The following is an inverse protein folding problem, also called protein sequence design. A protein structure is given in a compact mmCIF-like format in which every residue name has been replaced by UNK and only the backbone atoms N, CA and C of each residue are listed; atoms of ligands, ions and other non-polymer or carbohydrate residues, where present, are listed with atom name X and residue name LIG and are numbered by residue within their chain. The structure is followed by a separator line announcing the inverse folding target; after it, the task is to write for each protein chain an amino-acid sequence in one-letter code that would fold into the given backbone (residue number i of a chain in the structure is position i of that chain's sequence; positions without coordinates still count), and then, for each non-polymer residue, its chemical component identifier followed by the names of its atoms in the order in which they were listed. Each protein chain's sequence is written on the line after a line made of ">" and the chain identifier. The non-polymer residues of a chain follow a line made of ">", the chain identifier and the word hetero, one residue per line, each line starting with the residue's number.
data_IF_602044657138
#
_entry.id   IF_602044657138
#
_cell.length_a   1.000
_cell.length_b   1.000
_cell.length_c   1.000
_cell.angle_alpha   90.00
_cell.angle_beta   90.00
_cell.angle_gamma   90.00
#
_symmetry.space_group_name_H-M   'P 1'
#
loop_
_entity.id
_entity.type
_entity.pdbx_description
1 polymer ?
#
# COMPACT_ATOMS: atom_id res chain seq x y z
N UNK A 1 48.64 18.84 8.69
CA UNK A 1 48.12 20.17 8.03
C UNK A 1 47.16 19.83 8.30
N UNK A 2 47.11 20.98 9.24
CA UNK A 2 45.38 21.35 10.30
C UNK A 2 44.65 22.35 9.41
N UNK A 3 43.90 21.90 9.40
CA UNK A 3 42.48 22.67 8.55
C UNK A 3 41.87 24.18 9.42
N UNK A 4 41.83 25.20 9.23
CA UNK A 4 41.36 26.37 9.64
C UNK A 4 39.80 26.28 10.35
N UNK A 5 39.69 26.06 11.41
CA UNK A 5 38.59 26.30 12.52
C UNK A 5 37.34 26.94 11.65
N UNK A 6 37.56 27.78 10.42
CA UNK A 6 36.56 28.53 9.90
C UNK A 6 36.66 27.88 8.96
N UNK A 7 37.27 27.12 8.53
CA UNK A 7 37.02 25.84 6.90
C UNK A 7 36.10 24.82 7.29
N UNK A 8 36.55 24.06 8.43
CA UNK A 8 35.93 23.32 9.32
C UNK A 8 34.37 23.87 9.72
N UNK A 9 34.11 25.06 10.46
CA UNK A 9 32.65 24.99 10.55
C UNK A 9 31.71 25.53 9.18
N UNK A 10 32.42 25.72 7.80
CA UNK A 10 31.49 26.32 6.77
C UNK A 10 31.16 24.86 6.40
N UNK A 11 32.07 23.73 6.19
CA UNK A 11 32.09 22.86 5.85
C UNK A 11 30.79 21.83 6.50
N UNK A 12 30.96 21.58 7.78
CA UNK A 12 29.57 21.27 8.80
C UNK A 12 28.60 21.95 8.23
N UNK A 13 28.68 23.42 8.21
CA UNK A 13 27.10 24.17 8.24
C UNK A 13 26.55 23.29 6.84
N UNK A 14 27.60 23.41 5.59
CA UNK A 14 26.68 23.16 4.33
C UNK A 14 26.72 21.64 4.30
N UNK A 15 27.16 20.85 5.02
CA UNK A 15 26.91 19.52 5.19
C UNK A 15 25.38 19.21 5.94
N UNK A 16 25.10 20.00 7.26
CA UNK A 16 23.83 20.28 7.60
C UNK A 16 23.24 20.93 6.97
N UNK A 17 23.04 21.69 6.47
CA UNK A 17 22.29 22.15 5.47
C UNK A 17 21.57 21.36 4.47
N UNK A 18 22.58 20.86 3.83
CA UNK A 18 22.41 19.47 2.81
C UNK A 18 21.89 18.17 3.26
N UNK A 19 22.01 18.02 4.26
CA UNK A 19 21.23 16.74 5.10
C UNK A 19 19.71 17.12 5.66
N UNK A 20 19.91 18.43 6.12
CA UNK A 20 18.58 19.13 6.39
C UNK A 20 17.25 19.33 5.44
N UNK A 21 18.01 19.60 4.29
CA UNK A 21 16.88 19.72 2.73
C UNK A 21 16.69 18.02 2.81
N UNK A 22 17.75 17.20 2.36
CA UNK A 22 17.54 16.24 1.80
C UNK A 22 15.98 15.36 3.03
N UNK A 23 16.06 15.87 4.01
CA UNK A 23 15.12 14.63 5.12
C UNK A 23 13.91 15.50 4.73
N UNK A 24 13.62 17.15 4.56
CA UNK A 24 12.58 18.00 4.50
C UNK A 24 12.10 17.47 2.97
N UNK A 25 12.81 16.94 2.12
CA UNK A 25 12.58 16.39 0.47
C UNK A 25 11.58 14.94 0.82
N UNK A 26 12.08 13.91 1.49
CA UNK A 26 11.70 12.71 2.09
C UNK A 26 10.64 12.80 2.50
N UNK A 27 10.42 13.65 3.51
CA UNK A 27 9.11 13.83 4.09
C UNK A 27 7.43 13.65 3.41
N UNK A 28 7.88 14.32 2.07
CA UNK A 28 6.45 14.89 1.31
C UNK A 28 6.69 13.38 0.54
N UNK A 29 7.63 12.75 0.27
CA UNK A 29 7.71 11.60 -0.58
C UNK A 29 6.51 9.94 -0.13
N UNK A 30 6.41 10.24 1.07
CA UNK A 30 6.04 9.17 1.97
C UNK A 30 4.20 9.42 2.11
N UNK A 31 3.34 9.95 1.31
CA UNK A 31 2.33 9.94 1.69
C UNK A 31 1.65 8.60 2.11
N UNK A 32 0.78 8.95 2.81
CA UNK A 32 0.08 7.55 3.55
C UNK A 32 -0.55 6.85 2.35
N UNK A 33 -1.01 5.82 2.09
CA UNK A 33 -1.66 4.66 1.21
C UNK A 33 -2.92 3.63 1.98
N UNK A 34 -3.83 3.92 1.62
CA UNK A 34 -4.95 3.28 2.50
C UNK A 34 -5.15 2.03 1.35
N UNK A 35 -5.88 1.01 1.93
CA UNK A 35 -5.94 0.02 0.82
C UNK A 35 -7.25 -0.51 1.62
N UNK A 36 -8.06 -0.60 1.35
CA UNK A 36 -9.59 -1.76 1.74
C UNK A 36 -10.23 -2.51 0.58
N UNK A 37 -10.23 -3.86 1.53
CA UNK A 37 -11.15 -4.94 0.81
C UNK A 37 -12.19 -5.28 1.37
N UNK A 38 -13.61 -4.71 0.23
CA UNK A 38 -14.53 -4.42 0.69
C UNK A 38 -15.48 -6.69 0.23
N UNK A 39 -16.28 -6.92 1.40
CA UNK A 39 -16.81 -8.22 0.80
C UNK A 39 -18.22 -7.32 0.56
N UNK A 40 -18.75 -8.12 -0.65
CA UNK A 40 -20.06 -7.83 -1.37
C UNK A 40 -20.60 -8.99 -1.87
N UNK A 41 -20.27 -10.29 -1.33
CA UNK A 41 -20.16 -11.31 -1.70
C UNK A 41 -21.89 -11.39 -1.09
N UNK A 42 -22.97 -12.47 -1.87
CA UNK A 42 -24.44 -12.66 -1.88
C UNK A 42 -24.54 -13.02 0.01
N UNK A 43 -23.77 -14.26 -0.08
CA UNK A 43 -24.44 -15.20 1.46
C UNK A 43 -22.44 -15.78 1.81
N UNK A 44 -21.72 -15.27 1.67
CA UNK A 44 -20.34 -15.70 2.29
C UNK A 44 -19.58 -14.82 2.85
N UNK A 45 -19.36 -15.53 3.69
CA UNK A 45 -17.77 -14.82 4.02
C UNK A 45 -16.42 -14.98 3.47
N UNK A 46 -15.64 -13.41 3.47
CA UNK A 46 -14.41 -13.62 2.46
C UNK A 46 -13.48 -13.81 3.81
N UNK A 47 -12.57 -14.92 3.10
CA UNK A 47 -11.09 -14.58 4.01
C UNK A 47 -9.84 -13.95 2.86
N UNK A 48 -9.60 -13.27 3.68
CA UNK A 48 -8.54 -12.79 2.79
C UNK A 48 -7.25 -12.32 3.34
N UNK A 49 -5.86 -13.01 2.97
CA UNK A 49 -4.45 -13.08 3.46
C UNK A 49 -3.72 -12.11 2.70
N UNK A 50 -3.38 -11.03 2.81
CA UNK A 50 -2.72 -10.13 2.03
C UNK A 50 -1.14 -10.08 3.33
N UNK A 51 0.08 -9.50 2.57
CA UNK A 51 1.25 -9.33 2.67
C UNK A 51 1.93 -9.07 1.86
N UNK A 52 3.19 -7.83 2.24
CA UNK A 52 4.55 -7.27 1.82
C UNK A 52 5.61 -8.59 1.72
N UNK A 53 6.69 -7.83 1.52
CA UNK A 53 8.08 -9.01 1.66
C UNK A 53 8.42 -8.68 3.30
N UNK A 54 8.03 -7.49 3.69
CA UNK A 54 8.17 -7.35 5.39
C UNK A 54 7.31 -7.47 6.20
N UNK A 55 5.55 -7.17 6.04
CA UNK A 55 4.58 -7.31 6.81
C UNK A 55 3.88 -8.37 6.24
N UNK A 56 3.66 -9.17 7.16
CA UNK A 56 2.57 -10.32 7.06
C UNK A 56 0.85 -9.45 7.55
N UNK A 57 -0.04 -9.34 6.84
CA UNK A 57 -0.83 -8.73 7.99
C UNK A 57 -2.23 -10.17 7.96
N UNK A 58 -1.29 -10.93 8.04
CA UNK A 58 -2.33 -12.09 8.76
C UNK A 58 -3.17 -12.63 7.96
N UNK A 59 -4.50 -13.59 8.30
CA UNK A 59 -5.66 -14.07 7.38
C UNK A 59 -6.22 -13.20 8.08
N UNK A 60 -7.45 -12.31 7.83
CA UNK A 60 -8.38 -12.03 8.49
C UNK A 60 -9.80 -12.42 7.33
N UNK A 61 -10.72 -12.77 8.33
CA UNK A 61 -12.44 -13.01 8.07
C UNK A 61 -13.08 -11.96 7.60
N UNK A 62 -13.80 -11.33 6.46
CA UNK A 62 -15.06 -10.44 6.59
C UNK A 62 -15.93 -10.90 6.15
N UNK A 63 -16.77 -10.34 6.95
CA UNK A 63 -18.40 -10.65 6.65
C UNK A 63 -18.33 -9.73 5.41
N UNK A 64 -20.12 -10.60 5.45
CA UNK A 64 -20.40 -9.64 4.42
C UNK A 64 -21.12 -8.07 4.50
N UNK A 65 -20.89 -7.06 3.64
CA UNK A 65 -20.75 -5.84 3.46
C UNK A 65 -20.05 -5.49 4.64
N UNK A 66 -18.72 -5.92 4.96
CA UNK A 66 -17.85 -5.48 5.78
C UNK A 66 -16.22 -5.04 4.96
N UNK A 67 -15.45 -4.59 5.86
CA UNK A 67 -14.44 -3.98 4.99
C UNK A 67 -13.29 -4.50 6.10
N UNK A 68 -12.21 -4.92 5.13
CA UNK A 68 -10.99 -4.62 5.99
C UNK A 68 -9.67 -4.14 5.29
N UNK A 69 -9.45 -3.13 6.02
CA UNK A 69 -8.90 -2.03 6.27
C UNK A 69 -7.48 -1.56 6.36
N UNK A 70 -6.18 -1.02 5.83
CA UNK A 70 -5.20 -1.02 6.15
C UNK A 70 -4.31 0.36 5.72
N UNK A 71 -3.57 1.18 6.73
CA UNK A 71 -3.09 1.84 5.89
C UNK A 71 -1.15 2.02 6.23
N UNK A 72 -0.69 2.22 5.29
CA UNK A 72 0.64 2.00 5.52
C UNK A 72 1.92 3.26 4.64
N UNK A 73 2.87 4.04 4.89
CA UNK A 73 3.76 4.86 4.62
C UNK A 73 4.88 3.90 3.33
N UNK A 74 5.18 3.69 2.39
CA UNK A 74 5.55 3.40 1.25
C UNK A 74 6.87 3.38 1.50
N UNK A 75 7.57 2.35 1.31
CA UNK A 75 9.25 2.89 1.61
C UNK A 75 10.09 3.86 0.86
N UNK A 76 10.81 4.60 1.38
CA UNK A 76 12.00 5.67 0.17
C UNK A 76 12.36 4.80 -0.57
N UNK A 77 12.75 3.10 -0.58
CA UNK A 77 13.60 2.39 -1.69
C UNK A 77 13.05 2.32 -3.05
N UNK A 78 11.60 2.64 -3.02
CA UNK A 78 10.19 1.89 -4.09
C UNK A 78 10.06 0.69 -4.29
N UNK A 79 10.00 -0.06 -3.03
CA UNK A 79 9.96 -1.34 -3.02
C UNK A 79 8.78 -1.89 -2.52
N UNK A 80 7.58 -0.87 -2.02
CA UNK A 80 6.35 -2.00 -1.55
C UNK A 80 5.59 -1.98 -1.77
N UNK A 81 5.23 -3.51 -2.04
CA UNK A 81 4.10 -4.69 -2.66
C UNK A 81 3.46 -5.26 -1.49
N UNK A 82 2.26 -4.78 -2.03
CA UNK A 82 0.87 -5.96 -1.29
C UNK A 82 0.70 -7.09 -2.12
N UNK A 83 0.63 -8.16 -2.06
CA UNK A 83 0.16 -9.05 -2.46
C UNK A 83 -0.80 -9.91 -1.73
N UNK A 84 -2.17 -10.04 -2.18
CA UNK A 84 -3.43 -10.60 -1.30
C UNK A 84 -4.23 -11.58 -1.93
N UNK A 85 -4.39 -12.98 -0.93
CA UNK A 85 -5.08 -13.91 -1.75
C UNK A 85 -6.20 -14.12 -0.72
N UNK A 86 -7.65 -14.44 -1.51
CA UNK A 86 -9.17 -14.26 -1.23
C UNK A 86 -9.70 -16.35 -1.43
N UNK A 87 -10.04 -16.14 -0.45
CA UNK A 87 -10.52 -17.70 -0.31
C UNK A 87 -12.15 -17.60 -0.11
N UNK A 88 -13.10 -18.12 -0.28
CA UNK A 88 -14.36 -18.23 -0.10
C UNK A 88 -14.59 -19.59 -0.21
N UNK A 89 -15.30 -20.51 0.49
CA UNK A 89 -15.42 -21.99 -0.15
C UNK A 89 -15.31 -22.40 -0.95
N UNK A 90 -14.26 -23.54 -1.96
CA UNK A 90 -13.55 -23.74 -2.77
C UNK A 90 -13.41 -23.21 -4.04
N UNK A 91 -13.85 -21.24 -3.88
CA UNK A 91 -12.80 -20.50 -4.65
C UNK A 91 -11.67 -20.02 -4.09
N UNK A 92 -10.41 -19.98 -4.59
CA UNK A 92 -9.43 -18.63 -4.61
C UNK A 92 -9.42 -17.78 -5.61
N UNK A 93 -8.70 -16.73 -5.23
CA UNK A 93 -8.32 -15.42 -5.83
C UNK A 93 -7.15 -14.75 -5.30
N UNK A 94 -6.06 -14.69 -5.99
CA UNK A 94 -4.80 -13.65 -5.84
C UNK A 94 -5.11 -12.44 -6.90
N UNK A 95 -4.05 -11.56 -6.17
CA UNK A 95 -3.64 -9.86 -7.01
C UNK A 95 -2.89 -9.42 -6.18
N UNK A 96 -2.39 -8.11 -6.57
CA UNK A 96 -1.51 -7.05 -6.52
C UNK A 96 -2.31 -6.52 -5.40
N UNK A 97 -2.50 -6.02 -4.35
CA UNK A 97 -3.68 -4.64 -3.83
C UNK A 97 -2.81 -3.03 -3.86
N UNK A 98 -1.51 -3.29 -3.92
CA UNK A 98 -0.54 -2.24 -4.07
C UNK A 98 1.22 -2.45 -4.68
N UNK A 99 1.06 -1.79 -5.82
CA UNK A 99 2.69 -1.40 -6.28
C UNK A 99 3.27 -0.50 -6.22
N UNK A 100 4.08 0.20 -5.23
CA UNK A 100 4.83 1.53 -5.13
C UNK A 100 5.10 1.93 -6.67
N UNK A 101 5.81 0.74 -7.39
CA UNK A 101 6.64 1.22 -8.97
C UNK A 101 5.16 1.56 -9.86
N UNK A 102 4.25 1.38 -9.70
CA UNK A 102 3.21 1.33 -10.63
C UNK A 102 2.03 2.19 -10.09
N UNK A 103 1.84 2.31 -9.00
CA UNK A 103 0.75 2.81 -8.15
C UNK A 103 0.89 4.16 -7.51
N UNK A 104 0.35 5.69 -8.23
CA UNK A 104 0.36 6.56 -7.95
C UNK A 104 -0.59 7.24 -6.72
N UNK A 105 -1.75 6.05 -6.51
CA UNK A 105 -3.08 6.68 -6.34
C UNK A 105 -2.44 6.14 -4.21
N UNK A 106 -3.06 7.47 -3.57
CA UNK A 106 -3.81 6.90 -2.14
C UNK A 106 -4.44 6.29 -1.24
N UNK A 107 -5.10 6.07 -2.35
CA UNK A 107 -6.90 4.95 -1.83
C UNK A 107 -6.90 3.74 -2.96
N UNK A 108 -7.04 2.90 -2.55
CA UNK A 108 -7.44 1.17 -3.47
C UNK A 108 -8.69 0.63 -2.80
N UNK A 109 -9.59 0.40 -3.53
CA UNK A 109 -10.29 0.19 -3.02
C UNK A 109 -10.73 -1.50 -4.06
N UNK A 110 -10.63 -2.55 -3.33
CA UNK A 110 -11.47 -4.08 -3.65
C UNK A 110 -11.99 -4.33 -3.35
N UNK A 111 -13.16 -4.61 -4.64
CA UNK A 111 -14.93 -5.13 -3.98
C UNK A 111 -14.59 -6.64 -4.55
N UNK A 112 -14.73 -7.18 -3.45
CA UNK A 112 -14.84 -9.02 -3.90
C UNK A 112 -16.95 -9.25 -3.86
N UNK A 113 -16.81 -9.30 -5.10
CA UNK A 113 -18.82 -9.92 -5.61
C UNK A 113 -18.06 -11.32 -6.21
N UNK A 114 -19.81 -11.83 -6.10
CA UNK A 114 -19.61 -13.78 -6.64
C UNK A 114 -19.28 -13.47 -8.13
N UNK A 115 -18.72 -12.41 -8.95
CA UNK A 115 -18.88 -12.51 -9.95
C UNK A 115 -16.98 -12.19 -10.54
N UNK A 116 -16.30 -12.17 -9.56
CA UNK A 116 -15.37 -11.58 -9.38
C UNK A 116 -14.66 -10.25 -8.39
N UNK A 117 -12.93 -9.98 -8.45
CA UNK A 117 -12.74 -8.88 -7.83
C UNK A 117 -13.12 -7.57 -8.53
N UNK A 118 -13.44 -6.60 -7.85
CA UNK A 118 -13.32 -5.41 -8.70
C UNK A 118 -12.27 -4.39 -7.87
N UNK A 119 -11.76 -3.11 -9.06
CA UNK A 119 -11.13 -2.27 -8.41
C UNK A 119 -11.00 -0.99 -9.08
N UNK A 120 -11.22 0.09 -8.07
CA UNK A 120 -10.68 1.26 -8.30
C UNK A 120 -9.71 1.95 -7.28
N UNK A 121 -9.11 3.26 -7.99
CA UNK A 121 -8.09 4.00 -7.35
C UNK A 121 -8.47 5.10 -6.82
N UNK A 122 -10.15 5.52 -6.17
CA UNK A 122 -10.79 6.81 -6.46
C UNK A 122 -11.97 6.49 -5.44
N UNK A 123 -12.39 6.88 -4.48
CA UNK A 123 -13.87 6.76 -3.85
C UNK A 123 -14.84 7.03 -4.90
N UNK A 124 -14.74 8.16 -5.84
CA UNK A 124 -16.34 8.82 -7.05
C UNK A 124 -15.53 8.46 -8.36
N UNK A 125 -14.72 6.54 -8.56
CA UNK A 125 -14.58 6.23 -9.63
C UNK A 125 -15.38 5.40 -9.72
N UNK A 126 -15.49 4.73 -11.26
CA UNK A 126 -16.22 3.23 -11.67
C UNK A 126 -15.42 2.24 -11.23
N UNK A 127 -15.72 0.91 -10.68
CA UNK A 127 -14.86 -0.27 -10.94
C UNK A 127 -15.18 -0.97 -11.48
N UNK A 128 -13.31 -1.43 -11.86
CA UNK A 128 -13.14 -2.27 -13.07
C UNK A 128 -12.95 -3.78 -12.37
N UNK A 129 -13.56 -4.82 -13.39
CA UNK A 129 -13.06 -6.26 -13.30
C UNK A 129 -11.56 -6.21 -13.37
N UNK A 130 -11.44 -6.60 -12.33
CA UNK A 130 -9.59 -7.10 -11.93
C UNK A 130 -9.24 -8.59 -12.08
N UNK A 131 -10.27 -9.84 -11.41
CA UNK A 131 -9.90 -10.66 -11.65
C UNK A 131 -10.99 -11.64 -11.53
N UNK A 132 -11.43 -12.90 -11.94
CA UNK A 132 -12.28 -13.97 -11.90
C UNK A 132 -12.06 -15.00 -10.83
N UNK A 133 -13.34 -15.59 -9.92
CA UNK A 133 -12.50 -16.91 -9.46
C UNK A 133 -12.08 -17.80 -9.98
N UNK A 134 -10.98 -18.39 -9.90
CA UNK A 134 -10.24 -20.18 -10.03
C UNK A 134 -11.34 -21.09 -9.73
#
# INVERSE_FOLDING_TARGET
>A
MTTSTREQLVTIRLLATVVLATVLVVQDSTAMVTIHVTNKLSSKTLIVHCGSREDDLRAHTVEIDDDFEWSFEPNVFFTTLFSCNLRVEGRRLSFVAYDQGSDGAKYHYWVVYDRGLYGKRSSTGGERLMGKWN
#
